data_IF_398565634962
#
_entry.id   IF_398565634962
#
_cell.length_a   1.000
_cell.length_b   1.000
_cell.length_c   1.000
_cell.angle_alpha   90.00
_cell.angle_beta   90.00
_cell.angle_gamma   90.00
#
_symmetry.space_group_name_H-M   'P 1'
#
loop_
_entity.id
_entity.type
_entity.pdbx_description
1 polymer ?
#
# COMPACT_ATOMS: atom_id res chain seq x y z
N UNK A 1 28.99 -1.50 23.28
CA UNK A 1 28.69 -2.24 21.89
C UNK A 1 27.27 -2.51 21.55
N UNK A 2 26.59 -1.79 20.14
CA UNK A 2 25.28 -2.28 19.53
C UNK A 2 25.64 -3.44 19.37
N UNK A 3 24.20 -4.61 20.10
CA UNK A 3 24.64 -5.97 20.04
C UNK A 3 24.57 -6.36 18.40
N UNK A 4 25.55 -7.54 17.90
CA UNK A 4 25.68 -8.49 16.89
C UNK A 4 25.20 -9.05 16.39
N UNK A 5 24.39 -9.49 17.28
CA UNK A 5 23.00 -10.67 17.18
C UNK A 5 22.05 -9.66 16.77
N UNK A 6 21.54 -8.92 16.74
CA UNK A 6 20.47 -8.37 15.84
C UNK A 6 20.27 -8.09 14.76
N UNK A 7 19.47 -8.72 14.46
CA UNK A 7 19.22 -8.97 12.52
C UNK A 7 17.65 -8.14 12.30
N UNK A 8 17.50 -7.03 12.76
CA UNK A 8 16.37 -6.24 12.14
C UNK A 8 16.83 -5.23 10.78
N UNK A 9 16.17 -4.81 9.44
CA UNK A 9 16.73 -4.30 8.53
C UNK A 9 17.80 -3.21 8.51
N UNK A 10 17.48 -2.77 9.25
CA UNK A 10 18.44 -1.39 9.84
C UNK A 10 19.80 -2.38 10.24
N UNK A 11 19.73 -3.32 11.04
CA UNK A 11 20.73 -3.45 12.17
C UNK A 11 21.45 -4.50 10.96
N UNK A 12 20.93 -5.28 9.69
CA UNK A 12 21.99 -5.96 8.57
C UNK A 12 22.49 -4.94 7.72
N UNK A 13 22.05 -3.77 7.58
CA UNK A 13 23.13 -2.65 6.74
C UNK A 13 23.96 -1.96 8.00
N UNK A 14 23.82 -1.63 8.93
CA UNK A 14 25.09 -1.52 9.84
C UNK A 14 26.27 -2.75 10.26
N UNK A 15 25.57 -3.96 10.20
CA UNK A 15 26.44 -4.57 10.22
C UNK A 15 27.32 -5.26 9.32
N UNK A 16 26.98 -4.94 8.00
CA UNK A 16 27.34 -5.13 6.72
C UNK A 16 28.68 -3.95 6.85
N UNK A 17 28.32 -2.77 7.39
CA UNK A 17 29.16 -1.16 7.18
C UNK A 17 30.52 -1.71 8.49
N UNK A 18 30.48 -2.63 9.38
CA UNK A 18 31.00 -3.44 10.35
C UNK A 18 32.26 -4.14 9.50
N UNK A 19 31.58 -4.94 8.83
CA UNK A 19 32.05 -5.42 8.03
C UNK A 19 33.48 -5.07 6.64
N UNK A 20 32.50 -4.01 6.45
CA UNK A 20 33.76 -3.51 5.01
C UNK A 20 34.39 -2.75 6.13
N UNK A 21 34.27 -1.82 7.02
CA UNK A 21 35.00 -1.67 7.81
C UNK A 21 36.68 -2.33 7.85
N UNK A 22 36.03 -3.32 8.74
CA UNK A 22 37.11 -4.09 9.13
C UNK A 22 37.56 -4.90 7.99
N UNK A 23 37.34 -5.14 7.05
CA UNK A 23 37.93 -5.21 5.65
C UNK A 23 39.21 -4.12 5.13
N UNK A 24 38.61 -2.74 5.52
CA UNK A 24 39.17 -1.81 4.68
C UNK A 24 41.13 -1.86 6.38
N UNK A 25 40.51 -2.41 7.25
CA UNK A 25 41.92 -2.29 8.10
C UNK A 25 42.71 -3.37 8.15
N UNK A 26 42.26 -4.57 7.30
CA UNK A 26 42.89 -6.17 7.48
C UNK A 26 44.14 -5.76 6.42
N UNK A 27 45.48 -6.05 6.97
CA UNK A 27 46.75 -5.95 6.30
C UNK A 27 46.83 -7.02 5.14
N UNK A 28 46.99 -6.55 3.78
CA UNK A 28 46.97 -7.82 2.60
C UNK A 28 45.66 -8.37 1.72
N UNK A 29 44.72 -8.48 2.76
CA UNK A 29 43.21 -8.71 1.91
C UNK A 29 43.12 -8.00 0.65
N UNK A 30 43.37 -9.59 0.27
CA UNK A 30 43.17 -9.89 -1.74
C UNK A 30 42.55 -11.20 -2.19
N UNK A 31 41.04 -10.72 -1.77
CA UNK A 31 40.41 -12.26 -2.28
C UNK A 31 40.45 -12.44 -3.74
N UNK A 32 40.53 -13.90 -3.62
CA UNK A 32 40.83 -14.56 -5.64
C UNK A 32 39.66 -13.86 -6.34
N UNK A 33 38.27 -13.85 -5.64
CA UNK A 33 37.36 -12.93 -6.22
C UNK A 33 37.27 -11.36 -6.41
N UNK A 34 37.09 -10.63 -7.32
CA UNK A 34 37.45 -9.39 -7.04
C UNK A 34 35.82 -8.62 -6.29
N UNK A 35 34.68 -9.70 -6.50
CA UNK A 35 33.74 -9.29 -6.16
C UNK A 35 33.59 -8.92 -4.45
N UNK A 36 34.57 -9.92 -4.13
CA UNK A 36 34.46 -9.78 -2.42
C UNK A 36 34.99 -8.42 -1.85
N UNK A 37 35.46 -7.47 -2.48
CA UNK A 37 36.36 -6.08 -1.66
C UNK A 37 35.55 -5.88 -0.55
N UNK A 38 36.44 -4.82 -0.17
CA UNK A 38 35.52 -3.64 0.45
C UNK A 38 34.83 -2.90 -0.30
N UNK A 39 35.01 -2.58 -1.56
CA UNK A 39 34.46 -1.72 -2.20
C UNK A 39 32.55 -2.25 -2.65
N UNK A 40 32.85 -3.30 -3.51
CA UNK A 40 31.85 -4.02 -3.72
C UNK A 40 30.96 -4.37 -2.60
N UNK A 41 31.09 -4.37 -1.57
CA UNK A 41 30.36 -4.86 -0.62
C UNK A 41 29.82 -3.14 0.06
N UNK A 42 30.63 -1.77 -0.06
CA UNK A 42 30.24 -0.62 -0.21
C UNK A 42 28.84 -0.42 -0.97
N UNK A 43 28.98 -0.43 -2.43
CA UNK A 43 28.52 -0.28 -3.09
C UNK A 43 27.08 -0.96 -2.91
N UNK A 44 27.28 -2.47 -2.62
CA UNK A 44 25.68 -3.23 -2.41
C UNK A 44 25.16 -2.80 -1.22
N UNK A 45 26.24 -1.92 0.10
CA UNK A 45 25.76 -1.72 1.00
C UNK A 45 24.50 -0.20 1.17
N UNK A 46 25.40 0.64 0.11
CA UNK A 46 25.11 1.91 -0.81
C UNK A 46 23.57 2.02 -1.50
N UNK A 47 23.51 0.88 -2.47
CA UNK A 47 22.36 0.36 -2.87
C UNK A 47 20.78 -0.42 -2.16
N UNK A 48 21.43 -1.29 -1.02
CA UNK A 48 20.42 -0.97 -0.13
C UNK A 48 19.86 -0.13 0.83
N UNK A 49 20.86 0.98 0.53
CA UNK A 49 20.41 2.33 1.75
C UNK A 49 19.20 3.12 0.92
N UNK A 50 19.74 2.92 -0.60
CA UNK A 50 18.75 3.50 -1.43
C UNK A 50 17.61 2.88 -1.92
N UNK A 51 17.47 1.73 -1.46
CA UNK A 51 16.33 1.03 -1.83
C UNK A 51 15.66 1.24 -0.56
N UNK A 52 15.55 1.13 0.58
CA UNK A 52 15.35 1.81 1.81
C UNK A 52 14.09 3.03 1.60
N UNK A 53 14.93 3.83 1.51
CA UNK A 53 14.40 5.15 1.30
C UNK A 53 13.30 5.12 -0.11
N UNK A 54 13.51 4.23 -0.97
CA UNK A 54 12.52 3.83 -1.87
C UNK A 54 10.93 3.27 -1.31
N UNK A 55 11.21 2.21 -0.67
CA UNK A 55 10.39 1.37 -0.35
C UNK A 55 9.81 2.58 1.15
N UNK A 56 10.32 3.18 1.92
CA UNK A 56 9.66 4.37 2.20
C UNK A 56 8.79 4.97 2.11
N UNK A 57 9.30 6.14 0.88
CA UNK A 57 8.70 6.75 0.12
C UNK A 57 7.14 6.42 -0.24
N UNK A 58 7.33 5.48 -0.86
CA UNK A 58 6.35 4.48 -1.50
C UNK A 58 5.45 3.88 -0.52
N UNK A 59 5.72 3.82 0.73
CA UNK A 59 4.69 3.01 1.42
C UNK A 59 4.20 4.79 2.09
N UNK A 60 4.37 5.82 1.69
CA UNK A 60 3.95 6.72 2.49
C UNK A 60 2.92 7.41 1.05
N UNK A 61 3.51 7.53 0.11
CA UNK A 61 2.27 7.56 -1.39
C UNK A 61 1.01 6.37 -1.49
N UNK A 62 1.78 5.71 -0.86
CA UNK A 62 0.73 4.19 -0.95
C UNK A 62 -0.85 4.54 0.85
N UNK A 63 -0.15 4.86 1.60
CA UNK A 63 -0.71 5.48 3.07
C UNK A 63 -1.72 6.56 2.38
N UNK A 64 -1.39 8.07 1.65
CA UNK A 64 -1.62 9.06 1.26
C UNK A 64 -3.16 8.74 0.15
N UNK A 65 -2.52 7.65 -0.68
CA UNK A 65 -3.81 7.33 -1.05
C UNK A 65 -4.80 6.74 -0.87
N UNK A 66 -4.36 5.87 0.31
CA UNK A 66 -5.58 5.16 1.07
C UNK A 66 -6.49 6.01 2.00
N UNK A 67 -5.87 7.65 2.54
CA UNK A 67 -5.99 8.42 2.88
C UNK A 67 -6.90 9.13 2.28
N UNK A 68 -6.56 9.75 1.47
CA UNK A 68 -7.41 10.46 0.37
C UNK A 68 -8.74 9.82 -0.35
N UNK A 69 -8.77 8.12 -0.06
CA UNK A 69 -9.94 7.49 -0.75
C UNK A 69 -10.73 7.43 0.55
N UNK A 70 -10.35 7.06 1.80
CA UNK A 70 -11.42 6.95 3.18
C UNK A 70 -11.88 8.04 2.98
N UNK A 71 -11.38 9.50 2.84
CA UNK A 71 -11.90 10.92 3.23
C UNK A 71 -13.31 10.81 2.21
N UNK A 72 -12.33 10.62 0.99
CA UNK A 72 -13.59 10.96 -0.36
C UNK A 72 -14.98 9.90 -0.18
N UNK A 73 -14.75 8.56 0.39
CA UNK A 73 -15.71 7.93 0.46
C UNK A 73 -16.61 8.13 1.99
N UNK A 74 -16.19 8.23 3.04
CA UNK A 74 -16.72 8.41 4.13
C UNK A 74 -16.45 9.30 4.97
N UNK A 75 -15.09 9.80 4.99
CA UNK A 75 -14.33 10.75 6.41
C UNK A 75 -15.34 12.28 6.04
N UNK A 76 -15.01 12.70 4.80
CA UNK A 76 -14.63 14.04 4.42
C UNK A 76 -16.62 14.68 4.66
N UNK A 77 -16.76 16.05 4.82
CA UNK A 77 -17.78 16.56 5.11
C UNK A 77 -19.07 16.60 3.97
N UNK A 78 -18.80 16.38 3.01
CA UNK A 78 -18.78 16.34 1.57
C UNK A 78 -18.71 14.48 1.34
N UNK A 79 -18.56 13.63 1.98
CA UNK A 79 -17.80 12.34 1.37
C UNK A 79 -19.54 11.27 0.72
N UNK A 80 -19.17 10.68 0.07
CA UNK A 80 -20.05 10.00 -0.52
C UNK A 80 -21.61 9.55 0.00
N UNK A 81 -20.59 8.86 1.27
CA UNK A 81 -21.61 8.21 2.52
C UNK A 81 -22.74 9.17 2.83
N UNK A 82 -22.14 10.55 3.06
CA UNK A 82 -22.99 11.95 3.55
C UNK A 82 -24.12 12.22 2.85
N UNK A 83 -23.40 12.92 1.66
CA UNK A 83 -24.30 13.25 0.67
C UNK A 83 -25.45 12.32 0.32
N UNK A 84 -25.69 11.08 0.18
CA UNK A 84 -26.69 10.31 0.35
C UNK A 84 -27.90 10.31 0.55
N UNK A 85 -27.78 11.48 2.25
CA UNK A 85 -29.19 11.39 3.06
C UNK A 85 -29.48 13.02 2.13
N UNK A 86 -28.63 13.94 1.63
CA UNK A 86 -29.82 14.98 1.18
C UNK A 86 -30.19 15.06 -0.07
N UNK A 87 -29.36 13.96 -0.88
CA UNK A 87 -30.19 13.48 -2.24
C UNK A 87 -30.97 12.51 -1.99
N UNK A 88 -31.74 11.79 -0.99
CA UNK A 88 -32.99 11.03 -0.71
C UNK A 88 -33.76 11.57 -0.16
N UNK A 89 -33.17 13.28 0.52
CA UNK A 89 -34.55 14.12 0.58
C UNK A 89 -35.06 15.11 -0.27
N UNK A 90 -34.44 15.40 -1.06
CA UNK A 90 -34.66 16.26 -2.50
C UNK A 90 -35.67 15.47 -3.33
N UNK A 91 -35.21 14.42 -3.71
CA UNK A 91 -35.91 13.28 -4.04
C UNK A 91 -37.34 13.09 -3.56
N UNK A 92 -38.11 12.77 -2.52
CA UNK A 92 -38.48 12.69 -1.54
C UNK A 92 -39.50 14.06 -1.30
N UNK A 93 -39.11 15.21 -1.39
CA UNK A 93 -39.70 16.77 -1.52
C UNK A 93 -40.01 17.01 -2.47
N UNK A 94 -39.15 16.72 -3.45
CA UNK A 94 -40.13 16.89 -5.16
C UNK A 94 -40.77 15.89 -6.07
N UNK A 95 -41.08 14.26 -5.65
CA UNK A 95 -41.51 13.39 -5.92
C UNK A 95 -42.70 12.71 -5.21
N UNK A 96 -42.61 13.47 -3.85
CA UNK A 96 -43.52 13.00 -2.42
C UNK A 96 -42.72 11.24 -2.45
N UNK A 97 -42.82 11.20 -0.60
CA UNK A 97 -42.53 10.08 0.23
C UNK A 97 -42.77 8.70 -0.54
N UNK A 98 -43.89 8.06 -0.74
CA UNK A 98 -44.45 6.89 -1.42
C UNK A 98 -44.56 7.35 -2.95
N UNK A 99 -43.40 7.72 -3.62
CA UNK A 99 -43.58 7.42 -5.09
C UNK A 99 -42.40 6.50 -5.57
N UNK A 100 -42.13 6.12 -6.85
CA UNK A 100 -41.93 4.75 -7.31
C UNK A 100 -39.87 5.96 -7.20
N UNK A 101 -40.03 6.58 -7.68
CA UNK A 101 -38.49 7.61 -7.67
C UNK A 101 -38.33 7.47 -6.41
N UNK A 102 -38.77 7.78 -5.23
CA UNK A 102 -37.99 7.91 -3.37
C UNK A 102 -37.73 6.37 -3.58
N UNK A 103 -38.00 5.53 -3.51
CA UNK A 103 -38.27 4.47 -3.37
C UNK A 103 -36.80 3.48 -4.01
N UNK A 104 -36.60 3.87 -5.42
CA UNK A 104 -35.80 3.67 -6.19
C UNK A 104 -34.45 3.92 -5.56
N UNK A 105 -34.66 5.27 -5.48
CA UNK A 105 -33.25 6.23 -4.71
C UNK A 105 -32.97 6.09 -3.23
N UNK A 106 -33.94 5.60 -2.37
CA UNK A 106 -33.94 4.50 -1.07
C UNK A 106 -32.98 3.52 -1.07
N UNK A 107 -33.50 2.34 -2.55
CA UNK A 107 -32.99 1.11 -2.52
C UNK A 107 -31.47 1.51 -2.94
N UNK A 108 -31.32 2.42 -3.80
CA UNK A 108 -29.57 2.87 -4.04
C UNK A 108 -28.96 3.40 -3.17
N UNK A 109 -29.29 3.79 -2.49
CA UNK A 109 -28.87 4.46 -0.95
C UNK A 109 -28.26 3.20 -0.18
N UNK A 110 -29.68 2.15 0.15
CA UNK A 110 -28.91 1.35 1.02
C UNK A 110 -27.75 0.60 0.34
N UNK A 111 -27.79 0.55 -0.87
CA UNK A 111 -26.81 -0.43 -1.88
C UNK A 111 -24.88 0.13 -1.23
N UNK A 112 -25.38 1.40 -1.73
CA UNK A 112 -24.21 2.16 -1.45
C UNK A 112 -23.51 2.25 -0.16
N UNK A 113 -24.43 3.02 0.96
CA UNK A 113 -24.22 2.43 2.39
C UNK A 113 -23.48 0.92 2.65
N UNK A 114 -24.53 0.07 1.99
CA UNK A 114 -24.02 -1.33 2.23
C UNK A 114 -25.10 -1.64 3.27
N UNK A 115 -26.05 -2.79 3.42
CA UNK A 115 -26.81 -3.87 4.41
C UNK A 115 -25.86 -4.24 4.94
N UNK A 116 -25.75 -4.75 6.15
CA UNK A 116 -25.45 -5.58 7.31
C UNK A 116 -26.50 -6.81 6.20
N UNK A 117 -26.07 -7.59 5.48
CA UNK A 117 -26.39 -9.18 5.22
C UNK A 117 -26.04 -9.85 6.66
N UNK A 118 -27.03 -10.41 6.91
CA UNK A 118 -26.95 -11.49 8.32
C UNK A 118 -25.78 -12.70 7.44
N UNK A 119 -24.91 -12.74 8.09
CA UNK A 119 -23.71 -13.89 8.07
C UNK A 119 -24.64 -15.30 7.47
N UNK A 120 -24.61 -15.65 6.16
CA UNK A 120 -24.90 -17.14 5.58
C UNK A 120 -24.55 -17.88 6.27
N UNK A 121 -25.60 -18.68 6.53
CA UNK A 121 -25.05 -19.82 7.43
C UNK A 121 -24.07 -20.89 6.51
N UNK A 122 -23.18 -21.67 7.17
CA UNK A 122 -22.36 -22.16 6.04
C UNK A 122 -22.88 -23.20 5.35
N UNK A 123 -22.96 -24.17 4.45
CA UNK A 123 -22.88 -25.11 3.60
C UNK A 123 -21.73 -25.51 3.42
N UNK A 124 -21.15 -26.62 3.45
CA UNK A 124 -19.46 -27.39 3.39
C UNK A 124 -18.60 -27.20 2.11
N UNK A 125 -19.46 -27.03 0.97
CA UNK A 125 -19.22 -27.46 -0.37
C UNK A 125 -19.50 -26.48 -1.32
N UNK A 126 -19.95 -25.33 -1.48
CA UNK A 126 -20.45 -23.99 -2.34
C UNK A 126 -18.99 -23.03 -2.13
N UNK A 127 -18.17 -22.84 -3.21
CA UNK A 127 -17.59 -21.52 -3.64
C UNK A 127 -17.97 -20.34 -3.05
N UNK A 128 -17.43 -19.49 -1.92
CA UNK A 128 -18.01 -18.54 -1.53
C UNK A 128 -18.39 -17.46 -1.67
N UNK A 129 -18.62 -17.21 -2.94
CA UNK A 129 -18.64 -15.59 -3.47
C UNK A 129 -19.27 -14.66 -2.56
N UNK A 130 -18.06 -13.73 -1.91
CA UNK A 130 -18.62 -12.18 -1.37
C UNK A 130 -19.58 -11.53 -1.82
N UNK A 131 -21.14 -11.97 -1.67
CA UNK A 131 -22.42 -10.82 -2.00
C UNK A 131 -21.71 -9.37 -1.28
N UNK A 132 -20.31 -9.06 -0.52
CA UNK A 132 -20.43 -7.99 -0.07
C UNK A 132 -20.36 -6.58 -1.30
N UNK A 133 -21.66 -6.28 -1.42
CA UNK A 133 -21.36 -4.76 -2.06
C UNK A 133 -20.62 -3.74 -1.42
N UNK A 134 -20.14 -3.57 -0.40
CA UNK A 134 -19.34 -2.40 0.01
C UNK A 134 -18.03 -2.33 -0.21
N UNK A 135 -17.68 -3.03 -1.17
CA UNK A 135 -16.37 -2.23 -1.63
C UNK A 135 -15.96 -1.27 -2.64
N UNK A 136 -14.94 -0.44 -2.34
CA UNK A 136 -15.21 0.86 -2.90
C UNK A 136 -15.19 1.20 -4.69
N UNK A 137 -14.90 0.07 -5.28
CA UNK A 137 -15.81 0.32 -6.58
C UNK A 137 -17.07 -0.26 -6.66
N UNK A 138 -17.84 -1.07 -5.63
CA UNK A 138 -18.86 -1.04 -5.89
C UNK A 138 -19.78 0.40 -5.83
N UNK A 139 -19.27 0.68 -4.53
CA UNK A 139 -19.63 1.81 -4.08
C UNK A 139 -19.95 3.32 -5.72
N UNK A 140 -18.78 2.83 -6.05
CA UNK A 140 -18.59 3.76 -7.31
C UNK A 140 -19.05 3.55 -7.91
N UNK A 141 -19.80 2.35 -8.67
CA UNK A 141 -20.37 1.40 -9.39
C UNK A 141 -21.99 2.38 -9.13
N UNK A 142 -22.26 2.09 -7.90
CA UNK A 142 -23.95 2.16 -7.80
C UNK A 142 -24.06 3.57 -7.72
N UNK A 143 -23.18 4.67 -7.59
CA UNK A 143 -23.17 6.05 -7.46
C UNK A 143 -23.81 6.24 -8.42
N UNK A 144 -23.07 5.75 -9.71
CA UNK A 144 -22.73 5.85 -10.91
C UNK A 144 -23.92 5.66 -11.58
N UNK A 145 -25.15 4.58 -11.09
CA UNK A 145 -26.33 4.22 -11.34
C UNK A 145 -27.24 5.34 -11.23
N UNK A 146 -26.62 5.49 -9.42
CA UNK A 146 -27.91 6.63 -9.34
C UNK A 146 -27.56 7.92 -9.78
N UNK A 147 -26.72 8.23 -10.25
CA UNK A 147 -26.16 9.54 -11.09
C UNK A 147 -27.10 9.67 -12.69
N UNK A 148 -26.92 8.44 -12.84
CA UNK A 148 -27.88 8.64 -14.22
C UNK A 148 -29.74 8.04 -14.31
N UNK A 149 -29.63 8.09 -12.93
CA UNK A 149 -31.02 7.57 -12.37
C UNK A 149 -31.53 9.11 -12.13
N UNK A 150 -31.00 10.09 -11.33
CA UNK A 150 -31.32 11.13 -11.15
C UNK A 150 -31.29 11.87 -12.21
N UNK A 151 -30.23 11.86 -13.38
CA UNK A 151 -30.74 12.52 -14.84
C UNK A 151 -31.48 12.39 -15.49
N UNK A 152 -32.27 11.10 -15.16
CA UNK A 152 -33.19 10.80 -15.97
C UNK A 152 -34.64 11.67 -15.62
N UNK A 153 -34.60 12.07 -13.86
CA UNK A 153 -35.72 12.54 -13.29
C UNK A 153 -36.10 14.11 -13.85
N UNK A 154 -34.93 14.65 -14.52
CA UNK A 154 -35.27 15.82 -15.35
C UNK A 154 -35.50 16.77 -14.13
N UNK A 155 -36.60 17.81 -14.16
CA UNK A 155 -37.20 18.96 -13.59
C UNK A 155 -37.40 17.96 -12.07
N UNK A 156 -37.74 17.17 -11.74
CA UNK A 156 -38.30 16.12 -10.76
C UNK A 156 -37.06 16.66 -9.79
N UNK A 157 -35.22 16.74 -10.38
CA UNK A 157 -34.21 16.59 -9.27
C UNK A 157 -33.48 17.85 -9.63
N UNK A 158 -34.11 18.69 -9.03
CA UNK A 158 -33.42 20.17 -9.37
C UNK A 158 -32.93 20.71 -7.99
N UNK A 159 -31.96 20.07 -7.38
CA UNK A 159 -31.44 20.36 -5.66
C UNK A 159 -31.01 22.10 -5.83
N UNK A 160 -31.34 22.45 -4.92
CA UNK A 160 -30.63 24.12 -4.45
C UNK A 160 -29.20 23.82 -3.98
N UNK A 161 -29.04 22.99 -3.23
CA UNK A 161 -27.97 22.99 -2.80
C UNK A 161 -26.98 22.53 -3.68
N UNK A 162 -25.72 22.78 -4.24
CA UNK A 162 -24.67 22.84 -4.82
C UNK A 162 -23.93 21.01 -4.57
N UNK A 163 -23.88 21.13 -3.47
CA UNK A 163 -22.88 19.49 -3.33
C UNK A 163 -23.67 18.43 -4.14
N UNK A 164 -25.47 18.18 -4.47
CA UNK A 164 -25.50 17.32 -4.76
C UNK A 164 -25.97 17.74 -6.37
N UNK A 165 -25.88 18.76 -7.08
CA UNK A 165 -26.39 18.97 -8.23
C UNK A 165 -25.89 17.65 -9.13
N UNK A 166 -26.20 17.28 -10.32
CA UNK A 166 -25.68 16.59 -11.28
C UNK A 166 -24.44 17.06 -11.92
N UNK A 167 -24.11 18.11 -12.06
CA UNK A 167 -22.49 18.16 -12.09
C UNK A 167 -21.58 18.25 -11.45
N UNK A 168 -22.05 18.06 -10.15
CA UNK A 168 -20.71 18.33 -8.57
C UNK A 168 -21.24 16.64 -8.94
N UNK A 169 -22.51 16.15 -8.37
CA UNK A 169 -22.16 14.58 -8.72
C UNK A 169 -21.31 13.81 -9.57
N UNK A 170 -20.98 14.20 -10.78
CA UNK A 170 -19.80 14.13 -12.21
C UNK A 170 -18.64 14.10 -11.24
N UNK A 171 -18.32 15.08 -11.18
CA UNK A 171 -17.08 15.38 -10.56
C UNK A 171 -16.23 14.62 -9.32
N UNK A 172 -17.63 14.46 -8.53
CA UNK A 172 -17.57 13.20 -7.21
C UNK A 172 -17.52 11.86 -7.61
N UNK A 173 -18.03 11.19 -9.15
CA UNK A 173 -18.10 10.23 -9.43
C UNK A 173 -16.80 10.22 -9.94
N UNK A 174 -15.63 10.99 -10.97
CA UNK A 174 -14.68 11.16 -11.12
C UNK A 174 -13.39 11.27 -10.46
N UNK A 175 -13.54 12.23 -9.05
CA UNK A 175 -12.70 11.60 -7.89
C UNK A 175 -12.43 10.41 -7.37
N UNK A 176 -13.75 9.68 -7.05
CA UNK A 176 -13.39 8.37 -6.60
C UNK A 176 -12.91 7.52 -7.68
N UNK A 177 -13.36 7.98 -8.53
CA UNK A 177 -13.14 6.90 -9.57
C UNK A 177 -11.62 7.18 -9.74
N UNK A 178 -10.81 7.76 -9.57
CA UNK A 178 -9.49 8.31 -9.12
C UNK A 178 -8.81 7.84 -8.73
N UNK A 179 -9.25 8.39 -7.11
CA UNK A 179 -9.09 7.54 -5.90
C UNK A 179 -8.19 6.53 -6.11
N UNK A 180 -9.55 5.16 -6.17
CA UNK A 180 -9.73 3.64 -6.55
C UNK A 180 -8.52 3.41 -7.39
N UNK A 181 -8.37 4.68 -8.52
CA UNK A 181 -6.71 3.85 -9.27
C UNK A 181 -5.44 3.87 -8.65
N UNK A 182 -5.67 5.45 -8.15
CA UNK A 182 -4.50 6.12 -7.63
C UNK A 182 -4.11 4.73 -6.19
N UNK A 183 -4.99 4.23 -4.94
CA UNK A 183 -4.59 3.80 -4.75
C UNK A 183 -4.36 2.08 -5.34
N UNK A 184 -4.49 1.49 -6.01
CA UNK A 184 -4.32 0.17 -6.72
C UNK A 184 -2.93 0.27 -7.37
N UNK A 185 -2.62 1.77 -8.08
CA UNK A 185 -1.17 1.54 -8.62
C UNK A 185 -0.16 1.73 -7.55
N UNK A 186 0.00 3.06 -6.68
CA UNK A 186 0.14 2.78 -5.28
C UNK A 186 1.06 2.08 -4.70
N UNK A 187 -0.09 0.72 -4.55
CA UNK A 187 0.11 -0.39 -3.97
C UNK A 187 1.11 -1.35 -5.11
N UNK A 188 1.02 -1.31 -5.82
CA UNK A 188 1.97 -1.82 -7.46
C UNK A 188 3.42 -1.70 -6.96
N UNK A 189 3.10 -0.50 -7.20
CA UNK A 189 4.89 0.23 -6.87
C UNK A 189 5.31 0.14 -5.93
N UNK A 190 4.64 -0.04 -4.38
CA UNK A 190 5.20 -0.70 -2.90
C UNK A 190 5.21 -1.79 -3.10
N UNK A 191 4.82 -2.21 -3.49
CA UNK A 191 5.11 -4.25 -3.26
C UNK A 191 6.56 -3.99 -4.27
N UNK A 192 6.36 -3.37 -5.33
CA UNK A 192 7.77 -3.81 -6.27
C UNK A 192 8.68 -3.50 -5.64
N UNK A 193 8.76 -2.30 -4.76
CA UNK A 193 10.10 -1.59 -4.40
C UNK A 193 10.28 -2.45 -2.91
N UNK A 194 9.33 -2.83 -2.35
CA UNK A 194 9.39 -3.96 -1.41
C UNK A 194 10.72 -5.35 -2.01
N UNK A 195 9.71 -5.77 -2.80
CA UNK A 195 10.43 -7.12 -3.54
C UNK A 195 11.81 -6.66 -3.79
N UNK A 196 12.39 -5.26 -4.81
CA UNK A 196 13.71 -4.86 -4.90
C UNK A 196 14.46 -4.80 -3.60
N UNK A 197 14.24 -4.20 -3.14
CA UNK A 197 14.75 -4.49 -1.48
C UNK A 197 14.91 -5.68 -0.91
N UNK A 198 14.25 -6.38 -0.40
CA UNK A 198 13.94 -7.66 -0.24
C UNK A 198 15.22 -8.00 -1.37
N UNK A 199 15.41 -7.99 -2.16
CA UNK A 199 16.53 -8.97 -3.01
C UNK A 199 18.01 -8.66 -2.86
N UNK A 200 17.94 -7.11 -2.57
CA UNK A 200 19.16 -6.43 -2.02
C UNK A 200 19.76 -7.02 -0.71
N UNK A 201 18.55 -7.50 0.19
CA UNK A 201 18.74 -7.99 1.41
C UNK A 201 19.68 -9.20 1.68
N UNK A 202 19.35 -10.26 0.16
CA UNK A 202 19.87 -11.44 -0.09
C UNK A 202 20.79 -11.29 -0.09
N UNK A 203 21.65 -10.65 -1.60
CA UNK A 203 22.55 -10.62 -1.94
C UNK A 203 23.40 -9.79 -1.08
N UNK A 204 23.17 -8.81 -0.25
CA UNK A 204 24.13 -8.55 0.57
C UNK A 204 24.65 -9.68 2.08
N UNK A 205 23.78 -10.23 2.11
CA UNK A 205 23.61 -11.95 3.06
C UNK A 205 24.15 -12.92 2.08
N UNK A 206 24.22 -12.91 1.30
CA UNK A 206 25.08 -13.79 0.50
C UNK A 206 26.73 -13.71 -0.02
N UNK A 207 26.94 -12.21 -0.01
CA UNK A 207 27.70 -11.78 -0.29
C UNK A 207 28.94 -11.30 0.87
N UNK A 208 28.13 -10.67 2.12
CA UNK A 208 29.07 -10.76 3.36
C UNK A 208 29.37 -11.98 3.80
N UNK A 209 28.61 -13.40 3.78
CA UNK A 209 29.24 -14.73 4.15
C UNK A 209 30.54 -15.48 3.24
N UNK A 210 30.13 -15.07 2.20
CA UNK A 210 31.40 -15.23 1.45
C UNK A 210 32.74 -14.37 1.25
N UNK A 211 32.43 -13.44 1.94
CA UNK A 211 33.43 -12.41 2.62
C UNK A 211 33.86 -13.45 3.47
N UNK A 212 33.42 -13.76 4.43
CA UNK A 212 33.82 -14.28 5.84
C UNK A 212 34.56 -15.54 5.41
N UNK A 213 34.31 -16.06 4.28
CA UNK A 213 34.57 -17.62 3.66
C UNK A 213 36.51 -17.02 3.07
N UNK A 214 35.88 -16.21 2.67
CA UNK A 214 37.20 -15.10 1.79
C UNK A 214 38.62 -15.29 3.18
N UNK A 215 37.71 -13.90 4.08
CA UNK A 215 39.02 -13.63 4.65
C UNK A 215 39.64 -15.23 6.00
N UNK A 216 38.71 -16.06 5.98
CA UNK A 216 38.69 -17.32 6.83
C UNK A 216 39.67 -18.13 5.95
N UNK A 217 39.65 -18.04 4.24
CA UNK A 217 40.52 -18.72 3.95
C UNK A 217 41.79 -18.41 3.74
N UNK A 218 42.10 -17.25 3.45
CA UNK A 218 43.67 -16.46 3.38
C UNK A 218 43.94 -16.25 4.97
N UNK A 219 43.61 -15.59 5.88
CA UNK A 219 44.03 -15.72 7.08
C UNK A 219 43.96 -16.61 7.96
N UNK A 220 43.15 -17.81 7.83
CA UNK A 220 43.16 -19.26 8.49
C UNK A 220 41.87 -18.76 9.97
N UNK A 221 41.30 -20.04 10.37
CA UNK A 221 40.54 -20.30 11.26
C UNK A 221 40.48 -19.71 12.68
N UNK A 222 41.93 -19.21 13.28
CA UNK A 222 42.45 -18.77 14.58
C UNK A 222 42.57 -17.10 14.05
N UNK A 223 42.92 -16.63 12.89
CA UNK A 223 43.18 -15.36 12.75
C UNK A 223 42.28 -13.80 13.79
N UNK A 224 43.10 -13.03 13.82
CA UNK A 224 42.45 -12.24 14.42
C UNK A 224 41.36 -11.74 13.31
N UNK A 225 41.40 -11.29 12.60
CA UNK A 225 40.88 -10.82 10.96
C UNK A 225 39.13 -11.54 11.30
N UNK A 226 39.31 -13.01 11.21
CA UNK A 226 38.59 -14.03 11.03
C UNK A 226 37.70 -13.34 12.46
N UNK A 227 38.11 -13.21 13.25
CA UNK A 227 37.69 -13.41 14.82
C UNK A 227 36.63 -11.92 15.06
N UNK A 228 36.87 -11.17 14.13
CA UNK A 228 36.58 -10.17 14.48
C UNK A 228 35.03 -9.67 13.19
N UNK A 229 35.29 -10.80 12.34
CA UNK A 229 33.74 -10.51 11.30
C UNK A 229 33.12 -11.99 11.32
N UNK A 230 34.07 -12.95 11.86
CA UNK A 230 32.61 -14.05 11.98
C UNK A 230 31.24 -14.35 12.86
N UNK A 231 30.59 -13.30 13.78
CA UNK A 231 30.08 -13.44 14.72
C UNK A 231 28.57 -12.51 14.12
N UNK A 232 29.23 -11.36 12.94
CA UNK A 232 28.23 -10.25 12.41
C UNK A 232 27.33 -10.85 11.88
N UNK A 233 26.50 -10.61 12.04
CA UNK A 233 24.60 -10.82 11.33
C UNK A 233 24.33 -10.13 10.30
N UNK A 234 24.42 -10.26 9.28
CA UNK A 234 24.03 -9.49 8.00
C UNK A 234 22.05 -10.06 7.07
#
# INVERSE_FOLDING_TARGET
MASTSEVTIGAKVTNAEKISTNLKAFAGYAPSDPALTAAELDTLINNTKAKNTEAASAAQDYSAAVDTRQNLFQKDTNSLIRIMSPIGATVRASCGKTSKEASDIAAMITKIRGVKVKKPTKEPTADFVSQSERSYGSMTQNFSAMITTLTKYGAKYAPVNTDITIATLQTKLTALTAANIAVTATYGQLKQKRDDRSDLYKQLTDLTQRIKDAVKSQYGLKSTEYNLIKGIRV
#
